data_IF_521419100959
#
_entry.id   IF_521419100959
#
_cell.length_a   1.000
_cell.length_b   1.000
_cell.length_c   1.000
_cell.angle_alpha   90.00
_cell.angle_beta   90.00
_cell.angle_gamma   90.00
#
_symmetry.space_group_name_H-M   'P 1'
#
loop_
_entity.id
_entity.type
_entity.pdbx_description
1 polymer ?
#
# COMPACT_ATOMS: atom_id res chain seq x y z
N UNK A 1 -18.37 -19.60 -3.35
CA UNK A 1 -16.82 -18.78 -3.93
C UNK A 1 -16.65 -18.73 -5.18
N UNK A 2 -15.95 -18.01 -5.08
CA UNK A 2 -15.37 -17.20 -6.94
C UNK A 2 -14.25 -18.79 -7.17
N UNK A 3 -14.80 -19.17 -8.43
CA UNK A 3 -14.35 -20.01 -9.23
C UNK A 3 -12.90 -19.48 -9.60
N UNK A 4 -11.95 -20.23 -10.37
CA UNK A 4 -10.56 -19.84 -11.10
C UNK A 4 -10.94 -18.83 -12.34
N UNK A 5 -12.13 -19.94 -13.13
CA UNK A 5 -12.94 -19.37 -14.19
C UNK A 5 -13.19 -17.81 -13.71
N UNK A 6 -14.38 -17.67 -12.98
CA UNK A 6 -14.70 -16.63 -12.54
C UNK A 6 -14.16 -15.62 -12.24
N UNK A 7 -12.56 -15.62 -12.01
CA UNK A 7 -11.57 -14.92 -11.76
C UNK A 7 -10.81 -14.26 -13.15
N UNK A 8 -10.28 -15.24 -13.91
CA UNK A 8 -9.78 -15.25 -15.02
C UNK A 8 -10.82 -14.04 -15.57
N UNK A 9 -12.29 -14.46 -16.04
CA UNK A 9 -13.11 -13.59 -16.92
C UNK A 9 -13.19 -12.37 -16.12
N UNK A 10 -13.24 -12.12 -14.52
CA UNK A 10 -13.27 -10.69 -14.10
C UNK A 10 -12.31 -9.98 -14.62
N UNK A 11 -10.69 -10.35 -14.51
CA UNK A 11 -9.93 -9.96 -14.52
C UNK A 11 -9.55 -9.60 -16.47
N UNK A 12 -9.87 -10.19 -17.26
CA UNK A 12 -9.88 -9.99 -18.77
C UNK A 12 -10.88 -9.03 -18.49
N UNK A 13 -11.84 -8.88 -18.41
CA UNK A 13 -13.11 -7.29 -18.29
C UNK A 13 -12.76 -6.26 -17.85
N UNK A 14 -11.64 -6.62 -16.76
CA UNK A 14 -11.11 -5.26 -16.04
C UNK A 14 -10.12 -4.53 -16.86
N UNK A 15 -8.90 -5.32 -17.57
CA UNK A 15 -7.89 -5.27 -18.24
C UNK A 15 -8.63 -4.42 -19.65
N UNK A 16 -9.57 -5.24 -20.58
CA UNK A 16 -10.18 -4.58 -21.67
C UNK A 16 -10.94 -3.24 -21.37
N UNK A 17 -11.84 -3.66 -19.94
CA UNK A 17 -12.42 -1.97 -19.56
C UNK A 17 -11.54 -1.02 -19.81
N UNK A 18 -10.46 -1.17 -18.71
CA UNK A 18 -9.15 -0.10 -18.34
C UNK A 18 -8.66 0.36 -19.65
N UNK A 19 -8.33 -0.44 -20.58
CA UNK A 19 -7.56 0.00 -21.70
C UNK A 19 -8.86 0.58 -22.49
N UNK A 20 -9.85 0.18 -22.85
CA UNK A 20 -11.06 0.84 -24.09
C UNK A 20 -11.37 2.40 -23.38
N UNK A 21 -11.51 2.17 -22.00
CA UNK A 21 -11.78 3.74 -21.24
C UNK A 21 -10.05 4.55 -21.66
N UNK A 22 -9.51 4.41 -21.57
CA UNK A 22 -7.99 5.18 -22.11
C UNK A 22 -7.55 4.65 -23.79
N UNK A 23 -8.88 5.01 -24.61
CA UNK A 23 -8.50 4.60 -25.89
C UNK A 23 -7.31 4.00 -26.19
N UNK A 24 -7.49 2.58 -25.51
CA UNK A 24 -5.53 1.81 -25.67
C UNK A 24 -6.35 0.64 -25.97
N UNK A 25 -5.31 -0.27 -27.01
CA UNK A 25 -5.70 -1.66 -27.32
C UNK A 25 -4.84 -2.67 -26.87
N UNK A 26 -4.55 -4.05 -26.71
CA UNK A 26 -3.62 -4.64 -25.99
C UNK A 26 -1.87 -4.93 -26.98
N UNK A 27 -2.40 -4.23 -28.12
CA UNK A 27 -0.89 -3.77 -28.95
C UNK A 27 -0.22 -2.83 -27.87
N UNK A 28 -1.14 -1.57 -27.17
CA UNK A 28 -0.26 -0.98 -26.81
C UNK A 28 0.58 -0.70 -25.44
N UNK A 29 -0.02 -2.05 -24.99
CA UNK A 29 0.51 -2.51 -23.39
C UNK A 29 2.08 -2.93 -23.60
N UNK A 30 3.22 -2.24 -22.76
CA UNK A 30 4.25 -2.59 -22.76
C UNK A 30 4.90 -4.07 -21.89
N UNK A 31 3.93 -4.16 -20.59
CA UNK A 31 4.01 -4.92 -19.74
C UNK A 31 3.07 -5.05 -19.12
N UNK A 32 2.91 -6.24 -18.64
CA UNK A 32 1.94 -6.45 -17.41
C UNK A 32 2.40 -7.18 -16.16
N UNK A 33 2.31 -6.48 -14.79
CA UNK A 33 1.95 -6.40 -13.61
C UNK A 33 1.23 -7.54 -12.85
N UNK A 34 1.54 -9.07 -12.70
CA UNK A 34 0.19 -9.30 -11.79
C UNK A 34 0.99 -9.75 -10.60
N UNK A 35 -0.10 -8.99 -9.71
CA UNK A 35 0.27 -8.72 -8.03
C UNK A 35 -1.24 -9.65 -7.15
N UNK A 36 -0.45 -10.53 -6.43
CA UNK A 36 -1.55 -12.12 -5.24
C UNK A 36 -2.22 -11.06 -4.11
N UNK A 37 -1.76 -9.41 -3.83
CA UNK A 37 -2.46 -8.30 -3.54
C UNK A 37 -3.86 -8.96 -2.94
N UNK A 38 -5.04 -9.23 -3.82
CA UNK A 38 -6.42 -9.98 -3.58
C UNK A 38 -5.91 -11.14 -2.30
N UNK A 39 -5.11 -11.60 -1.87
CA UNK A 39 -5.09 -12.95 -1.12
C UNK A 39 -5.26 -12.30 0.77
N UNK A 40 -5.68 -11.55 0.58
CA UNK A 40 -5.93 -11.10 1.95
C UNK A 40 -6.99 -11.91 3.08
N UNK A 41 -7.40 -12.68 2.25
CA UNK A 41 -8.71 -13.26 3.05
C UNK A 41 -8.56 -15.08 2.40
N UNK A 42 -7.68 -15.49 2.14
CA UNK A 42 -7.45 -16.84 1.31
C UNK A 42 -6.21 -17.62 2.14
N UNK A 43 -6.73 -18.78 2.61
CA UNK A 43 -5.99 -19.25 4.08
C UNK A 43 -4.72 -20.46 3.39
N UNK A 44 -5.22 -20.83 2.10
CA UNK A 44 -4.22 -21.91 2.04
C UNK A 44 -3.24 -21.35 0.59
N UNK A 45 -2.01 -22.03 0.44
CA UNK A 45 -1.31 -22.41 -0.62
C UNK A 45 -1.88 -22.70 -1.89
N UNK A 46 -2.64 -23.41 -1.81
CA UNK A 46 -3.25 -24.03 -3.26
C UNK A 46 -4.21 -22.76 -4.12
N UNK A 47 -5.12 -22.35 -2.93
CA UNK A 47 -6.02 -20.85 -3.32
C UNK A 47 -5.09 -20.07 -3.88
N UNK A 48 -3.47 -19.51 -2.94
CA UNK A 48 -2.66 -18.73 -4.03
C UNK A 48 -2.60 -18.71 -4.85
N UNK A 49 -2.02 -20.46 -5.07
CA UNK A 49 -1.85 -20.85 -6.55
C UNK A 49 -2.61 -21.04 -7.50
N UNK A 50 -3.79 -21.26 -7.54
CA UNK A 50 -5.17 -21.07 -8.09
C UNK A 50 -4.97 -19.71 -8.64
N UNK A 51 -5.03 -18.42 -7.41
CA UNK A 51 -5.48 -17.23 -8.31
C UNK A 51 -4.27 -16.35 -8.93
N UNK A 52 -3.44 -16.88 -8.84
CA UNK A 52 -1.78 -16.64 -9.36
C UNK A 52 -2.04 -17.73 -10.87
N UNK A 53 -2.73 -18.76 -11.22
CA UNK A 53 -3.01 -19.17 -12.37
C UNK A 53 -4.15 -18.67 -12.97
N UNK A 54 -4.89 -17.77 -12.52
CA UNK A 54 -6.36 -17.51 -12.37
C UNK A 54 -5.92 -15.81 -13.16
N UNK A 55 -4.96 -14.97 -12.48
CA UNK A 55 -4.87 -13.78 -12.95
C UNK A 55 -3.83 -14.04 -14.32
N UNK A 56 -3.21 -14.92 -14.52
CA UNK A 56 -2.22 -14.69 -15.51
C UNK A 56 -3.37 -15.71 -16.79
N UNK A 57 -4.69 -16.74 -16.50
CA UNK A 57 -5.54 -16.92 -17.38
C UNK A 57 -6.39 -15.79 -18.22
N UNK A 58 -6.86 -14.74 -17.03
CA UNK A 58 -7.56 -13.74 -17.41
C UNK A 58 -6.89 -12.87 -18.33
N UNK A 59 -5.45 -12.34 -18.16
CA UNK A 59 -4.13 -11.85 -19.40
C UNK A 59 -4.30 -12.45 -20.63
N UNK A 60 -4.28 -13.86 -20.81
CA UNK A 60 -3.97 -14.46 -21.83
C UNK A 60 -5.24 -14.65 -22.79
N UNK A 61 -6.33 -14.93 -21.70
CA UNK A 61 -8.21 -13.88 -22.60
C UNK A 61 -8.42 -13.10 -22.95
N UNK A 62 -7.46 -12.15 -22.52
CA UNK A 62 -7.91 -10.77 -22.94
C UNK A 62 -6.42 -10.47 -23.86
N UNK A 63 -5.75 -11.58 -24.79
CA UNK A 63 -5.38 -11.17 -25.71
C UNK A 63 -3.83 -10.81 -25.30
N UNK A 64 -3.22 -10.53 -23.98
CA UNK A 64 -1.69 -10.22 -23.70
C UNK A 64 -1.09 -11.52 -23.86
N UNK A 65 0.21 -11.31 -24.73
CA UNK A 65 1.16 -12.39 -25.13
C UNK A 65 1.81 -12.37 -23.79
N UNK A 66 2.32 -13.73 -23.61
CA UNK A 66 3.42 -14.07 -22.54
C UNK A 66 4.74 -13.49 -22.22
N UNK A 67 5.06 -12.85 -23.65
CA UNK A 67 6.16 -12.07 -23.86
C UNK A 67 5.82 -10.78 -22.52
N UNK A 68 4.80 -10.43 -23.01
CA UNK A 68 4.54 -9.10 -22.18
C UNK A 68 4.15 -9.46 -20.17
N UNK A 69 4.18 -10.54 -19.98
CA UNK A 69 4.10 -10.74 -18.56
C UNK A 69 5.27 -11.24 -18.25
N UNK A 70 6.53 -11.55 -19.09
CA UNK A 70 7.67 -11.91 -18.46
C UNK A 70 9.16 -10.89 -18.51
N UNK A 71 9.87 -10.60 -17.22
CA UNK A 71 10.90 -9.67 -17.77
C UNK A 71 11.67 -9.86 -19.12
N UNK A 72 12.25 -8.56 -19.61
CA UNK A 72 13.08 -8.91 -20.93
C UNK A 72 14.50 -9.48 -20.27
N UNK A 73 14.78 -10.33 -20.95
CA UNK A 73 16.26 -11.04 -20.74
C UNK A 73 17.38 -9.85 -21.28
N UNK A 74 17.12 -9.11 -22.60
CA UNK A 74 17.62 -8.76 -23.25
C UNK A 74 17.24 -7.10 -23.72
N UNK A 75 18.22 -6.03 -23.77
CA UNK A 75 17.59 -4.58 -23.96
C UNK A 75 16.76 -5.04 -25.80
N UNK A 76 17.04 -5.57 -26.65
CA UNK A 76 16.82 -6.45 -27.75
C UNK A 76 14.99 -6.69 -27.48
N UNK A 77 14.91 -7.29 -26.73
CA UNK A 77 13.32 -7.22 -26.33
C UNK A 77 12.43 -6.45 -26.01
N UNK A 78 13.12 -5.39 -25.16
CA UNK A 78 12.50 -4.17 -24.77
C UNK A 78 12.15 -3.12 -26.00
N UNK A 79 10.86 -2.88 -25.79
CA UNK A 79 9.94 -1.05 -27.19
C UNK A 79 11.75 -0.35 -27.00
N UNK A 80 12.09 -0.05 -28.54
CA UNK A 80 13.18 0.73 -28.88
C UNK A 80 12.57 1.91 -28.10
N UNK A 81 11.71 2.76 -27.86
CA UNK A 81 11.44 3.70 -27.12
C UNK A 81 12.17 4.05 -25.99
N UNK A 82 12.39 2.50 -24.78
CA UNK A 82 12.76 2.46 -24.17
C UNK A 82 14.57 2.14 -23.54
N UNK A 83 15.21 1.85 -24.70
CA UNK A 83 16.38 1.74 -25.10
C UNK A 83 17.54 2.94 -24.62
N UNK A 84 17.17 4.25 -24.40
CA UNK A 84 17.46 5.46 -23.23
C UNK A 84 18.01 5.19 -22.14
N UNK A 85 16.95 4.31 -21.32
CA UNK A 85 16.40 4.00 -20.60
C UNK A 85 16.56 3.19 -19.87
N UNK A 86 17.22 1.85 -20.49
CA UNK A 86 17.79 0.80 -20.25
C UNK A 86 19.02 0.31 -19.45
N UNK A 87 19.36 -0.40 -18.47
CA UNK A 87 20.19 -0.33 -18.03
C UNK A 87 20.93 -1.60 -17.77
N UNK A 88 20.15 -2.82 -18.81
CA UNK A 88 20.82 -4.22 -18.61
C UNK A 88 22.12 -4.25 -19.08
N UNK A 89 22.47 -3.55 -19.52
CA UNK A 89 24.43 -3.06 -19.75
C UNK A 89 25.08 -3.13 -18.69
N UNK A 90 24.46 -2.60 -17.37
CA UNK A 90 25.44 -2.18 -16.58
C UNK A 90 24.72 -3.14 -15.62
N UNK A 91 23.72 -3.38 -15.02
CA UNK A 91 23.22 -4.09 -14.09
C UNK A 91 22.05 -4.89 -14.37
N UNK A 92 22.04 -6.18 -13.40
CA UNK A 92 20.51 -7.27 -13.74
C UNK A 92 19.90 -6.82 -12.84
N UNK A 93 18.45 -7.57 -12.95
CA UNK A 93 17.36 -7.58 -11.82
C UNK A 93 17.54 -8.40 -10.62
N UNK A 94 17.80 -8.09 -9.80
CA UNK A 94 18.21 -8.65 -8.68
C UNK A 94 17.23 -9.44 -7.26
N UNK A 95 15.80 -8.85 -7.86
CA UNK A 95 14.96 -8.84 -6.84
C UNK A 95 14.61 -7.29 -6.27
N UNK A 96 15.61 -6.55 -6.69
CA UNK A 96 15.03 -5.63 -5.53
C UNK A 96 14.61 -4.82 -6.09
N UNK A 97 13.59 -3.74 -5.37
CA UNK A 97 11.81 -2.73 -6.30
C UNK A 97 12.40 -1.64 -5.88
N UNK A 98 12.78 -0.55 -6.58
CA UNK A 98 13.05 0.85 -5.55
C UNK A 98 13.59 0.89 -4.76
N UNK A 99 14.89 0.19 -4.72
CA UNK A 99 16.00 0.09 -4.27
C UNK A 99 16.17 -0.42 -2.56
N UNK A 100 14.95 -1.40 -2.74
CA UNK A 100 14.78 -2.01 -1.81
C UNK A 100 15.00 -3.34 -1.69
N UNK A 101 15.70 -4.17 -0.71
CA UNK A 101 15.36 -5.86 -1.09
C UNK A 101 14.23 -6.18 -0.50
N UNK A 102 13.62 -7.30 -0.81
CA UNK A 102 12.54 -7.89 0.03
C UNK A 102 13.12 -8.39 1.00
N UNK A 103 11.81 -9.10 2.13
CA UNK A 103 12.43 -9.54 3.29
C UNK A 103 12.90 -11.20 2.92
N UNK A 104 13.90 -12.03 3.28
CA UNK A 104 14.39 -13.24 3.04
C UNK A 104 13.33 -14.17 3.56
N UNK A 105 13.07 -15.44 3.51
CA UNK A 105 12.16 -16.47 3.88
C UNK A 105 11.14 -16.44 3.77
N UNK A 106 9.84 -17.29 4.06
CA UNK A 106 8.21 -17.27 3.97
C UNK A 106 8.19 -15.82 3.84
N UNK A 107 7.00 -15.71 3.10
CA UNK A 107 5.69 -14.32 3.45
C UNK A 107 5.53 -14.26 4.90
N UNK A 108 5.83 -12.96 5.14
CA UNK A 108 5.53 -12.61 6.54
C UNK A 108 3.42 -12.23 7.02
N UNK A 109 3.61 -11.35 5.90
CA UNK A 109 2.04 -11.07 5.72
C UNK A 109 1.63 -11.62 4.11
N UNK A 110 0.02 -12.09 4.36
CA UNK A 110 -0.54 -12.44 3.29
C UNK A 110 -0.90 -10.96 1.68
N UNK A 111 -0.42 -9.76 2.29
CA UNK A 111 -0.68 -8.29 1.54
C UNK A 111 1.00 -7.98 1.76
N UNK A 112 1.93 -8.99 1.81
CA UNK A 112 2.93 -8.28 1.74
C UNK A 112 4.04 -8.03 0.47
N UNK A 113 3.28 -7.96 -0.98
CA UNK A 113 3.30 -7.62 -2.39
C UNK A 113 2.67 -6.49 -2.07
N UNK A 114 1.45 -6.59 -1.56
CA UNK A 114 0.73 -4.82 -1.37
C UNK A 114 1.49 -3.81 -1.10
N UNK A 115 2.05 -4.42 0.00
CA UNK A 115 2.95 -2.99 0.48
C UNK A 115 4.14 -2.82 -0.14
N UNK A 116 4.73 -3.56 -0.91
CA UNK A 116 6.14 -3.45 -1.59
C UNK A 116 5.17 -2.67 -2.86
N UNK A 117 4.48 -3.07 -3.44
CA UNK A 117 3.47 -2.03 -4.86
C UNK A 117 3.41 -0.71 -4.44
N UNK A 118 2.77 -0.27 -2.67
CA UNK A 118 2.42 1.05 -2.19
C UNK A 118 3.67 1.84 -2.15
N UNK A 119 4.61 1.01 -1.75
CA UNK A 119 5.87 1.85 -1.58
C UNK A 119 6.64 2.04 -2.53
N UNK A 120 6.55 1.40 -3.32
CA UNK A 120 7.36 1.69 -4.85
C UNK A 120 6.42 2.82 -5.56
N UNK A 121 5.42 2.79 -5.63
CA UNK A 121 4.17 3.63 -6.33
C UNK A 121 4.22 5.06 -5.52
N UNK A 122 4.13 4.77 -4.09
CA UNK A 122 4.36 6.33 -3.31
C UNK A 122 5.60 6.69 -3.58
N UNK A 123 6.60 6.50 -3.75
CA UNK A 123 8.14 6.66 -4.82
C UNK A 123 8.14 7.44 -6.13
N UNK A 124 7.27 7.22 -6.68
CA UNK A 124 6.64 7.14 -7.96
C UNK A 124 6.14 8.94 -7.61
N UNK A 125 4.94 8.88 -7.35
CA UNK A 125 4.02 9.78 -6.50
C UNK A 125 4.66 11.19 -6.28
N UNK A 126 5.94 11.02 -4.97
CA UNK A 126 6.79 11.65 -5.30
C UNK A 126 7.13 12.21 -5.69
N UNK A 127 7.86 11.93 -7.03
CA UNK A 127 8.39 12.86 -8.19
C UNK A 127 7.79 14.05 -8.68
N UNK A 128 6.47 14.24 -8.70
CA UNK A 128 5.81 15.17 -8.85
C UNK A 128 5.19 16.13 -7.86
N UNK A 129 6.09 16.10 -6.29
CA UNK A 129 5.88 16.75 -5.09
C UNK A 129 7.43 17.16 -5.25
N UNK A 130 7.64 17.91 -3.75
CA UNK A 130 9.09 18.52 -3.48
C UNK A 130 9.68 17.50 -2.31
N UNK A 131 8.72 16.64 -2.22
CA UNK A 131 9.12 15.53 -1.15
C UNK A 131 10.09 14.22 -1.34
N UNK A 132 10.99 14.17 -0.67
CA UNK A 132 11.94 13.02 -1.14
C UNK A 132 11.27 11.94 -0.54
N UNK A 133 10.42 10.92 -1.03
CA UNK A 133 10.23 9.86 -0.99
C UNK A 133 11.06 8.40 -0.60
N UNK A 134 12.40 9.30 -0.63
CA UNK A 134 13.58 7.73 -1.08
C UNK A 134 13.29 7.36 0.30
N UNK A 135 14.64 5.84 0.93
CA UNK A 135 15.09 5.47 2.03
C UNK A 135 15.53 6.32 3.16
N UNK A 136 15.27 6.18 4.15
CA UNK A 136 14.27 5.17 4.88
C UNK A 136 12.86 5.92 4.48
N UNK A 137 11.74 5.42 4.70
CA UNK A 137 10.42 5.85 4.67
C UNK A 137 9.54 4.83 5.34
N UNK A 138 8.23 5.29 5.51
CA UNK A 138 6.94 4.66 5.86
C UNK A 138 5.84 4.64 5.05
N UNK A 139 5.40 3.49 4.16
CA UNK A 139 3.90 3.84 3.48
C UNK A 139 3.36 3.15 4.09
N UNK A 140 2.03 3.75 4.08
CA UNK A 140 1.02 3.47 4.79
C UNK A 140 -0.42 3.27 2.98
N UNK A 141 -0.97 2.31 3.12
CA UNK A 141 -1.99 1.53 2.21
C UNK A 141 -3.56 2.04 3.10
N UNK A 142 -4.22 3.23 2.87
CA UNK A 142 -5.46 2.54 3.67
C UNK A 142 -6.68 2.11 2.21
N UNK A 143 -6.40 0.95 1.83
CA UNK A 143 -7.27 0.77 1.19
C UNK A 143 -8.77 -0.41 2.31
N UNK A 144 -8.98 -1.54 1.52
CA UNK A 144 -9.95 -1.91 2.39
C UNK A 144 -9.57 -2.65 3.59
N UNK A 145 -8.06 -3.11 3.69
CA UNK A 145 -7.25 -3.71 4.56
C UNK A 145 -6.30 -2.55 4.45
N UNK A 146 -5.47 -2.67 5.74
CA UNK A 146 -4.39 -1.76 5.84
C UNK A 146 -2.88 -2.95 5.25
N UNK A 147 -2.30 -2.17 4.53
CA UNK A 147 -1.15 -2.69 4.09
C UNK A 147 0.13 -1.60 3.92
N UNK A 148 0.89 -1.62 3.75
CA UNK A 148 2.16 -1.08 4.20
C UNK A 148 4.03 -1.47 4.50
N UNK A 149 4.74 -0.47 4.31
CA UNK A 149 5.99 -1.17 4.47
C UNK A 149 6.55 0.00 5.40
N UNK A 150 7.99 -0.44 6.18
CA UNK A 150 8.97 0.50 6.91
C UNK A 150 10.06 0.31 6.46
N UNK A 151 10.86 1.57 5.29
CA UNK A 151 12.32 1.03 4.88
C UNK A 151 13.30 1.76 5.80
N UNK A 152 14.58 1.32 6.24
CA UNK A 152 15.89 1.26 6.14
C UNK A 152 16.65 2.15 5.77
N UNK A 153 17.55 2.98 6.20
CA UNK A 153 18.73 3.79 5.55
C UNK A 153 19.70 2.94 4.90
N UNK A 154 20.23 1.62 4.89
CA UNK A 154 21.34 0.63 4.51
C UNK A 154 21.40 0.87 3.14
N UNK A 155 22.62 0.76 2.67
CA UNK A 155 22.85 0.95 1.51
C UNK A 155 24.14 -0.54 0.32
N UNK A 156 24.39 -0.52 -0.42
CA UNK A 156 23.23 0.20 -1.74
C UNK A 156 21.91 0.09 -1.34
N UNK A 157 21.11 -0.85 -0.95
CA UNK A 157 19.73 -1.15 -0.93
C UNK A 157 19.18 -1.06 0.68
N UNK A 158 18.12 -0.54 0.39
CA UNK A 158 17.34 -0.31 1.87
C UNK A 158 16.50 -1.88 2.13
N UNK A 159 16.61 -2.19 3.15
CA UNK A 159 15.69 -3.28 4.11
C UNK A 159 14.26 -3.07 4.32
N UNK A 160 13.28 -3.93 4.23
CA UNK A 160 12.38 -3.78 5.06
C UNK A 160 12.68 -4.21 6.61
N UNK A 161 11.96 -3.19 7.44
CA UNK A 161 12.49 -3.13 8.86
C UNK A 161 10.64 -3.63 9.55
N UNK A 162 9.66 -3.19 9.11
CA UNK A 162 8.54 -3.43 9.09
C UNK A 162 7.30 -3.43 7.90
N UNK A 163 6.64 -4.51 8.59
CA UNK A 163 5.04 -3.96 7.69
C UNK A 163 3.98 -3.95 8.65
N UNK A 164 3.05 -3.18 7.50
CA UNK A 164 1.82 -3.16 8.32
C UNK A 164 0.49 -3.61 7.79
N UNK A 165 -0.45 -4.17 8.76
CA UNK A 165 -1.44 -5.26 8.11
C UNK A 165 -2.96 -5.09 9.19
N UNK A 166 -3.63 -5.57 8.21
CA UNK A 166 -5.28 -5.23 9.62
C UNK A 166 -6.07 -4.68 8.73
N UNK A 167 -6.70 -4.18 9.35
CA UNK A 167 -8.18 -3.16 8.79
C UNK A 167 -7.74 -1.85 8.45
N UNK A 168 -8.49 -0.99 7.76
CA UNK A 168 -8.33 0.26 7.57
C UNK A 168 -9.28 0.97 6.83
N UNK A 169 -9.98 0.66 5.50
CA UNK A 169 -10.66 1.29 5.31
C UNK A 169 -11.90 0.61 5.40
N UNK A 170 -11.92 -0.64 5.65
CA UNK A 170 -13.05 -1.31 6.29
C UNK A 170 -13.72 -1.21 8.04
N UNK A 171 -12.90 0.12 8.80
CA UNK A 171 -13.06 0.23 9.29
C UNK A 171 -14.27 1.70 9.44
N UNK A 172 -13.51 2.46 8.28
CA UNK A 172 -14.82 3.55 7.90
C UNK A 172 -16.39 3.31 7.39
N UNK A 173 -15.99 1.88 6.45
CA UNK A 173 -17.63 1.25 5.84
C UNK A 173 -18.11 0.70 6.87
N UNK A 174 -17.66 0.15 8.27
CA UNK A 174 -18.06 -0.35 8.96
C UNK A 174 -19.35 0.97 9.86
N UNK A 175 -18.65 2.00 10.12
CA UNK A 175 -18.92 3.34 10.66
C UNK A 175 -20.19 3.77 10.11
N UNK A 176 -19.87 3.78 8.49
CA UNK A 176 -20.90 4.33 7.77
C UNK A 176 -21.89 2.93 7.06
N UNK A 177 -21.63 2.29 7.21
CA UNK A 177 -23.06 0.80 7.21
C UNK A 177 -23.94 0.93 8.51
N UNK A 178 -23.40 1.43 9.29
CA UNK A 178 -24.61 1.97 10.68
C UNK A 178 -25.38 3.03 10.30
N UNK A 179 -25.26 3.83 9.49
CA UNK A 179 -25.94 4.89 9.09
C UNK A 179 -26.71 5.03 8.26
N UNK A 180 -27.16 3.93 7.37
CA UNK A 180 -28.06 3.62 6.81
C UNK A 180 -28.10 4.06 5.66
N UNK A 181 -26.97 5.14 5.09
CA UNK A 181 -27.31 5.60 4.02
C UNK A 181 -26.66 4.86 3.07
N UNK A 182 -25.98 3.24 3.08
CA UNK A 182 -25.83 2.37 2.15
C UNK A 182 -26.25 1.05 2.44
N UNK A 183 -25.79 0.51 1.61
CA UNK A 183 -26.09 -1.29 1.73
C UNK A 183 -25.09 -1.68 3.32
N UNK A 184 -26.42 -2.26 3.95
CA UNK A 184 -25.43 -3.01 5.32
C UNK A 184 -24.53 -3.54 5.31
N UNK A 185 -24.22 -4.55 4.31
CA UNK A 185 -23.61 -5.43 4.05
C UNK A 185 -22.34 -5.60 3.04
N UNK A 186 -22.73 -4.64 2.28
CA UNK A 186 -21.00 -4.40 1.47
C UNK A 186 -21.25 -3.41 0.87
N UNK A 187 -22.20 -1.93 1.83
CA UNK A 187 -21.70 -0.29 1.65
C UNK A 187 -20.25 -0.38 1.94
N UNK A 188 -19.99 0.64 0.78
CA UNK A 188 -18.91 1.39 1.50
C UNK A 188 -18.89 2.83 1.74
N UNK A 189 -17.84 3.90 1.84
CA UNK A 189 -17.97 4.73 2.37
C UNK A 189 -18.16 6.19 0.83
N UNK A 190 -17.91 5.19 -0.19
CA UNK A 190 -18.05 5.93 -2.12
C UNK A 190 -19.53 5.87 -2.32
N UNK A 191 -20.29 5.12 -1.33
CA UNK A 191 -21.56 4.85 -2.49
C UNK A 191 -22.51 5.97 -1.60
N UNK A 192 -21.65 6.81 -0.59
CA UNK A 192 -22.51 7.83 -0.25
C UNK A 192 -22.91 9.05 -1.27
N UNK A 193 -24.40 9.41 -2.55
CA UNK A 193 -24.56 10.12 -2.97
C UNK A 193 -24.57 11.65 -2.43
N UNK A 194 -25.17 11.69 -1.61
CA UNK A 194 -25.33 13.71 -0.92
C UNK A 194 -24.52 13.64 0.69
N UNK A 195 -23.55 14.61 0.40
CA UNK A 195 -22.54 14.99 0.79
C UNK A 195 -22.85 16.18 2.09
N UNK A 196 -23.94 17.06 1.40
CA UNK A 196 -24.72 18.22 2.41
C UNK A 196 -24.66 18.33 4.04
N UNK A 197 -24.53 19.29 4.37
CA UNK A 197 -25.02 19.61 5.94
C UNK A 197 -23.79 20.48 6.62
N UNK A 198 -24.14 20.83 7.79
CA UNK A 198 -23.48 21.38 8.65
C UNK A 198 -22.92 20.60 9.70
N UNK A 199 -21.26 20.62 9.73
CA UNK A 199 -20.33 20.08 10.04
C UNK A 199 -20.47 19.56 11.99
N UNK A 200 -20.91 19.28 13.04
CA UNK A 200 -20.98 19.24 14.49
C UNK A 200 -19.60 18.84 14.76
N UNK A 201 -18.38 19.67 14.53
CA UNK A 201 -17.46 19.07 15.22
C UNK A 201 -16.94 18.54 16.10
N UNK A 202 -17.88 19.05 17.10
CA UNK A 202 -17.32 19.02 18.73
C UNK A 202 -17.67 16.92 18.73
N UNK A 203 -18.92 17.27 18.43
CA UNK A 203 -19.51 15.75 18.14
C UNK A 203 -19.17 14.52 17.19
N UNK A 204 -18.32 15.29 16.29
CA UNK A 204 -17.37 14.57 15.62
C UNK A 204 -16.60 13.82 16.26
N UNK A 205 -15.45 14.98 16.57
CA UNK A 205 -14.40 14.58 18.14
C UNK A 205 -14.76 13.40 19.27
N UNK A 206 -16.00 13.59 19.68
CA UNK A 206 -16.38 13.10 20.74
C UNK A 206 -16.76 11.41 19.95
N UNK A 207 -17.22 11.19 18.84
CA UNK A 207 -17.74 9.92 18.44
C UNK A 207 -16.04 9.32 17.59
N UNK A 208 -15.19 10.00 17.43
CA UNK A 208 -13.87 9.62 16.69
C UNK A 208 -13.53 9.01 17.96
N UNK A 209 -13.65 10.18 18.97
CA UNK A 209 -12.87 9.38 20.67
C UNK A 209 -13.78 7.95 20.45
N UNK A 210 -14.68 8.00 20.76
CA UNK A 210 -15.86 6.35 20.86
C UNK A 210 -14.91 5.59 20.21
N UNK A 211 -14.98 5.88 18.82
CA UNK A 211 -14.79 4.53 17.75
C UNK A 211 -13.35 4.07 18.07
N UNK A 212 -12.06 4.97 18.47
CA UNK A 212 -11.00 4.59 19.27
C UNK A 212 -10.67 4.41 19.90
N UNK A 213 -11.69 3.73 20.64
CA UNK A 213 -11.56 3.11 22.12
C UNK A 213 -11.83 1.29 21.46
N UNK A 214 -12.64 1.00 20.49
CA UNK A 214 -12.56 -0.48 19.97
C UNK A 214 -11.39 -0.32 19.07
N UNK A 215 -10.96 0.05 18.24
CA UNK A 215 -9.55 0.66 17.35
C UNK A 215 -8.19 -0.17 18.09
N UNK A 216 -7.99 -1.15 17.85
CA UNK A 216 -6.79 -1.78 18.39
C UNK A 216 -5.47 -1.79 17.44
N UNK A 217 -4.21 -0.59 17.87
CA UNK A 217 -3.22 -0.66 16.79
C UNK A 217 -1.81 -1.19 17.49
N UNK A 218 -1.20 -2.18 17.18
CA UNK A 218 -0.36 -2.81 18.08
C UNK A 218 0.56 -3.97 17.64
N UNK A 219 1.86 -3.73 18.39
CA UNK A 219 2.81 -5.04 17.36
C UNK A 219 1.81 -6.22 17.23
N UNK A 220 1.96 -6.90 16.63
CA UNK A 220 1.22 -8.13 16.06
C UNK A 220 1.85 -9.10 17.44
N UNK A 221 0.78 -9.86 17.75
CA UNK A 221 1.24 -10.96 19.18
C UNK A 221 1.69 -12.11 18.05
N UNK A 222 2.44 -13.37 19.15
CA UNK A 222 3.53 -13.87 18.73
C UNK A 222 2.46 -15.10 18.51
N UNK A 223 1.60 -15.61 19.05
CA UNK A 223 0.50 -16.25 19.13
C UNK A 223 -0.46 -16.60 18.03
N UNK A 224 -0.80 -15.18 17.31
CA UNK A 224 -2.12 -15.15 16.49
C UNK A 224 -1.40 -15.64 15.08
N UNK A 225 -2.50 -16.19 14.27
CA UNK A 225 -2.16 -16.77 12.81
C UNK A 225 -3.22 -15.16 12.06
N UNK A 226 -3.78 -14.48 12.80
CA UNK A 226 -4.75 -13.16 11.79
C UNK A 226 -4.61 -12.45 12.64
N UNK A 227 -4.37 -11.14 12.27
CA UNK A 227 -4.54 -9.76 12.54
C UNK A 227 -5.48 -8.99 11.70
N UNK A 228 -6.72 -8.22 12.80
CA UNK A 228 -7.24 -7.34 11.40
C UNK A 228 -7.99 -8.42 10.27
N UNK A 229 -8.50 -9.76 10.28
CA UNK A 229 -8.69 -10.71 9.26
C UNK A 229 -7.66 -10.90 8.56
N UNK A 230 -6.73 -10.26 8.31
CA UNK A 230 -5.67 -10.63 7.49
C UNK A 230 -4.53 -11.42 8.21
N UNK A 231 -4.19 -12.65 7.63
CA UNK A 231 -3.39 -13.63 7.52
C UNK A 231 -1.75 -13.35 7.69
N UNK A 232 -1.62 -13.70 8.77
CA UNK A 232 -0.04 -13.20 9.26
C UNK A 232 0.62 -14.44 10.21
N UNK A 233 2.21 -14.03 10.00
CA UNK A 233 3.45 -15.04 10.56
C UNK A 233 4.51 -14.32 10.84
N UNK A 234 3.94 -14.02 12.76
CA UNK A 234 4.88 -13.27 13.50
C UNK A 234 5.94 -13.91 13.71
N UNK A 235 6.07 -15.73 13.93
CA UNK A 235 7.58 -16.20 13.92
C UNK A 235 8.53 -15.58 12.50
N UNK A 236 8.06 -15.71 11.67
CA UNK A 236 8.56 -15.56 10.04
C UNK A 236 8.81 -14.14 10.17
N UNK A 237 8.23 -13.17 10.64
CA UNK A 237 8.65 -11.95 10.67
C UNK A 237 9.82 -11.42 11.42
N UNK A 238 9.71 -11.76 12.72
CA UNK A 238 10.89 -11.77 13.96
C UNK A 238 12.22 -12.42 13.10
N UNK A 239 11.88 -13.98 12.07
CA UNK A 239 13.31 -14.38 11.69
C UNK A 239 14.05 -13.68 10.54
N UNK A 240 13.42 -12.70 10.04
CA UNK A 240 13.11 -11.99 9.00
C UNK A 240 13.61 -10.43 9.71
N UNK A 241 13.73 -10.10 11.28
CA UNK A 241 14.53 -8.92 10.94
C UNK A 241 12.82 -8.10 11.34
N UNK A 242 12.11 -7.88 10.64
CA UNK A 242 10.91 -7.10 10.75
C UNK A 242 9.88 -7.29 12.22
N UNK A 243 9.65 -5.53 12.02
CA UNK A 243 7.99 -5.60 12.92
C UNK A 243 7.03 -5.99 12.39
N UNK A 244 5.97 -6.30 13.19
CA UNK A 244 4.71 -6.64 12.41
C UNK A 244 3.36 -5.28 13.23
N UNK A 245 3.34 -4.29 12.58
CA UNK A 245 1.95 -3.22 13.24
C UNK A 245 1.04 -3.47 12.23
N UNK A 246 -0.02 -3.81 13.64
CA UNK A 246 -1.41 -4.32 13.02
C UNK A 246 -2.46 -3.22 13.74
N UNK A 247 -3.23 -3.12 12.20
CA UNK A 247 -4.65 -2.55 13.28
C UNK A 247 -5.77 -3.37 13.74
N UNK A 248 -6.72 -3.68 14.33
CA UNK A 248 -7.86 -4.51 14.15
C UNK A 248 -8.99 -3.77 15.10
N UNK A 249 -9.85 -4.42 14.81
CA UNK A 249 -11.44 -3.63 15.85
C UNK A 249 -12.03 -4.72 16.55
N UNK A 250 -11.74 -5.23 17.90
CA UNK A 250 -11.25 -6.11 18.52
C UNK A 250 -10.88 -6.97 18.52
N UNK A 251 -11.29 -8.52 18.49
CA UNK A 251 -10.24 -9.47 17.54
C UNK A 251 -10.96 -9.80 16.25
N UNK A 252 -10.15 -9.85 15.44
CA UNK A 252 -10.09 -9.92 14.22
C UNK A 252 -11.28 -9.40 13.75
N UNK A 253 -11.67 -8.47 14.21
CA UNK A 253 -13.09 -7.83 13.64
C UNK A 253 -14.64 -7.69 14.32
N UNK A 254 -14.21 -8.46 15.75
CA UNK A 254 -15.42 -8.94 16.23
C UNK A 254 -16.52 -7.61 17.17
N UNK A 255 -15.56 -6.52 17.14
CA UNK A 255 -16.44 -5.65 17.33
C UNK A 255 -16.73 -4.61 16.62
N UNK A 256 -16.55 -4.71 14.88
CA UNK A 256 -17.05 -3.89 13.87
C UNK A 256 -18.26 -3.83 14.22
N UNK A 257 -19.45 -4.08 14.98
CA UNK A 257 -20.72 -3.86 15.34
C UNK A 257 -20.88 -2.61 15.98
N UNK A 258 -19.70 -2.43 17.03
CA UNK A 258 -19.84 -1.26 17.56
C UNK A 258 -19.69 0.34 17.09
N UNK A 259 -18.84 -0.32 15.83
CA UNK A 259 -18.40 1.02 15.21
C UNK A 259 -19.68 1.47 14.04
N UNK A 260 -21.00 -0.07 14.07
CA UNK A 260 -22.25 0.69 13.20
C UNK A 260 -22.62 1.34 14.06
N UNK A 261 -23.15 0.98 14.76
CA UNK A 261 -23.73 1.32 16.24
C UNK A 261 -23.29 3.15 16.31
N UNK A 262 -22.01 3.69 15.94
CA UNK A 262 -21.07 5.08 16.17
C UNK A 262 -22.14 5.43 14.91
N UNK A 263 -22.19 4.78 13.91
CA UNK A 263 -22.68 5.62 12.58
C UNK A 263 -24.01 5.91 12.56
N UNK A 264 -24.43 4.55 13.41
CA UNK A 264 -25.97 5.26 13.51
C UNK A 264 -26.63 6.25 14.60
N UNK A 265 -25.67 6.60 15.87
CA UNK A 265 -25.84 7.31 16.22
C UNK A 265 -25.88 9.03 16.15
N UNK A 266 -24.40 9.13 15.45
CA UNK A 266 -24.57 10.24 14.80
C UNK A 266 -25.61 10.33 13.51
N UNK A 267 -25.77 9.58 12.52
CA UNK A 267 -27.20 9.98 12.09
C UNK A 267 -28.45 10.43 12.78
N UNK A 268 -28.91 9.35 14.46
CA UNK A 268 -29.80 10.41 15.21
C UNK A 268 -29.82 11.74 15.55
N UNK A 269 -28.21 11.95 15.94
CA UNK A 269 -27.99 13.11 16.72
C UNK A 269 -27.40 14.53 15.57
N UNK A 270 -27.19 13.98 14.49
CA UNK A 270 -26.68 15.13 13.62
C UNK A 270 -27.47 14.71 12.14
N UNK A 271 -26.08 14.70 11.06
CA UNK A 271 -25.88 14.69 9.54
C UNK A 271 -25.07 14.07 8.67
N UNK A 272 -24.88 13.73 7.19
CA UNK A 272 -24.00 13.32 6.89
C UNK A 272 -22.56 13.97 7.10
N UNK A 273 -22.71 15.64 7.23
CA UNK A 273 -21.25 16.32 7.28
C UNK A 273 -20.30 15.94 8.15
N UNK A 274 -21.30 15.57 9.40
CA UNK A 274 -20.70 15.47 10.79
C UNK A 274 -19.99 14.00 10.68
N UNK A 275 -21.06 13.00 10.08
CA UNK A 275 -20.69 11.31 9.91
C UNK A 275 -18.98 11.13 9.11
N UNK A 276 -19.13 12.05 7.92
CA UNK A 276 -18.18 11.67 7.11
C UNK A 276 -16.96 12.91 7.78
N UNK A 277 -16.63 13.81 8.75
CA UNK A 277 -15.65 13.82 9.40
C UNK A 277 -15.26 13.22 10.55
N UNK A 278 -16.53 12.86 10.90
CA UNK A 278 -15.91 11.39 12.26
C UNK A 278 -14.92 10.65 11.62
N UNK A 279 -15.29 10.50 10.25
CA UNK A 279 -13.96 9.45 9.57
C UNK A 279 -12.77 9.64 9.46
N UNK A 280 -13.06 11.29 8.93
CA UNK A 280 -11.60 11.91 8.56
C UNK A 280 -10.88 11.70 9.93
N UNK A 281 -11.08 12.02 11.36
CA UNK A 281 -10.80 12.01 12.31
C UNK A 281 -10.40 10.78 13.01
N UNK A 282 -10.76 9.62 12.68
CA UNK A 282 -10.84 8.11 12.85
C UNK A 282 -9.64 7.98 11.69
N UNK A 283 -9.34 8.28 10.86
CA UNK A 283 -8.44 7.64 9.87
C UNK A 283 -6.73 8.65 10.21
N UNK A 284 -7.25 9.97 10.89
CA UNK A 284 -6.41 10.02 11.20
C UNK A 284 -5.44 9.90 12.42
N UNK A 285 -6.17 9.56 13.17
CA UNK A 285 -5.71 9.16 14.84
C UNK A 285 -5.18 7.53 14.67
N UNK A 286 -5.80 6.98 13.77
CA UNK A 286 -4.97 5.44 13.09
C UNK A 286 -3.63 5.81 12.81
N UNK A 287 -3.80 6.78 12.18
CA UNK A 287 -2.41 6.98 10.80
C UNK A 287 -1.85 7.58 11.99
N UNK A 288 -2.15 8.42 13.31
CA UNK A 288 -1.19 8.58 14.18
C UNK A 288 -0.42 7.69 15.17
N UNK A 289 -1.54 6.77 15.82
CA UNK A 289 -0.84 5.90 16.46
C UNK A 289 0.11 4.71 15.87
N UNK A 290 -0.37 4.17 14.59
CA UNK A 290 1.10 3.59 13.82
C UNK A 290 2.28 3.92 13.64
N UNK A 291 2.38 5.66 13.09
CA UNK A 291 3.51 6.20 12.93
C UNK A 291 3.91 6.28 14.41
N UNK A 292 3.37 6.45 15.67
CA UNK A 292 3.88 6.54 17.01
C UNK A 292 4.41 5.07 17.69
N UNK A 293 4.03 4.36 17.19
CA UNK A 293 4.20 2.66 17.22
C UNK A 293 5.54 2.68 16.63
N UNK A 294 5.91 2.69 15.42
CA UNK A 294 6.61 2.63 14.68
C UNK A 294 7.89 3.77 14.85
N UNK A 295 7.40 4.71 15.60
CA UNK A 295 8.91 5.81 16.08
C UNK A 295 9.14 5.28 17.63
N UNK A 296 8.33 4.93 18.72
CA UNK A 296 8.83 4.05 19.53
C UNK A 296 9.43 2.87 19.42
N UNK A 297 9.58 2.03 18.18
CA UNK A 297 10.01 0.58 18.19
C UNK A 297 11.49 1.31 17.11
N UNK A 298 11.82 2.41 17.07
CA UNK A 298 12.83 3.24 16.59
C UNK A 298 12.92 3.00 15.15
N UNK A 299 12.24 2.19 14.10
CA UNK A 299 12.09 2.13 12.40
C UNK A 299 11.42 3.19 11.95
N UNK A 300 10.82 4.32 13.00
CA UNK A 300 10.69 5.56 12.33
C UNK A 300 11.52 6.88 13.05
N UNK A 301 12.07 7.57 12.49
CA UNK A 301 13.06 9.05 13.05
C UNK A 301 12.73 9.77 12.18
N UNK A 302 13.46 11.20 12.27
CA UNK A 302 13.54 12.50 11.80
C UNK A 302 14.21 12.56 10.42
N UNK A 303 14.70 11.32 9.94
CA UNK A 303 15.37 11.12 8.85
C UNK A 303 14.14 10.59 7.84
N UNK A 304 13.18 9.97 8.26
CA UNK A 304 12.13 9.15 7.50
C UNK A 304 10.80 9.71 7.36
N UNK A 305 10.75 9.27 5.81
CA UNK A 305 9.46 10.36 4.99
C UNK A 305 8.66 9.14 5.57
N UNK A 306 7.04 9.60 5.44
CA UNK A 306 5.57 9.17 5.45
C UNK A 306 5.08 9.29 4.43
N UNK A 307 4.19 8.62 3.73
CA UNK A 307 3.43 7.86 2.48
C UNK A 307 2.31 7.56 2.57
N UNK A 308 1.23 8.04 2.35
CA UNK A 308 -0.01 7.51 1.99
C UNK A 308 -0.64 7.63 1.34
N UNK A 309 -1.22 6.11 0.54
CA UNK A 309 -2.12 6.26 -0.38
C UNK A 309 -3.41 5.19 -0.05
N UNK A 310 -4.39 5.34 -0.78
CA UNK A 310 -5.75 4.88 -0.58
C UNK A 310 -6.99 5.94 0.29
N UNK A 311 -8.18 5.78 -0.61
CA UNK A 311 -8.98 6.27 -0.47
C UNK A 311 -9.93 6.36 1.01
N UNK A 312 -9.52 5.68 2.08
CA UNK A 312 -9.71 6.03 2.81
C UNK A 312 -8.87 6.78 4.26
N UNK A 313 -7.35 7.02 3.53
CA UNK A 313 -6.61 7.84 3.76
C UNK A 313 -6.00 9.28 3.16
N UNK A 314 -6.31 8.91 2.29
CA UNK A 314 -6.18 10.28 1.21
C UNK A 314 -7.38 11.92 0.78
N UNK A 315 -8.49 11.27 1.02
CA UNK A 315 -10.14 11.79 0.74
C UNK A 315 -10.48 12.67 2.02
N UNK A 316 -11.12 13.43 1.61
CA UNK A 316 -11.98 14.57 2.65
C UNK A 316 -10.98 15.48 3.39
N UNK A 317 -11.29 15.93 4.63
CA UNK A 317 -10.24 16.55 5.31
C UNK A 317 -8.86 15.81 5.98
N UNK A 318 -8.61 14.86 5.86
CA UNK A 318 -7.92 13.42 5.95
C UNK A 318 -6.80 14.34 6.01
N UNK A 319 -5.74 14.41 4.62
CA UNK A 319 -4.22 14.79 4.52
C UNK A 319 -4.12 16.21 5.60
N UNK A 320 -5.08 17.31 5.59
CA UNK A 320 -4.95 18.30 6.67
C UNK A 320 -4.43 17.58 8.10
N UNK A 321 -5.13 16.89 8.60
CA UNK A 321 -5.86 16.13 9.76
C UNK A 321 -4.52 15.67 10.46
N UNK A 322 -4.36 14.64 9.48
CA UNK A 322 -2.93 13.67 9.27
C UNK A 322 -1.61 14.43 9.76
N UNK A 323 -1.70 15.45 8.67
CA UNK A 323 0.01 16.42 8.76
C UNK A 323 -0.13 16.56 10.64
N UNK A 324 -1.30 17.69 11.03
CA UNK A 324 -1.98 18.27 11.95
C UNK A 324 -1.56 17.05 13.42
N UNK A 325 -1.63 15.79 12.72
CA UNK A 325 -1.72 14.73 14.04
C UNK A 325 -0.66 14.20 13.94
N UNK A 326 0.81 14.23 13.42
CA UNK A 326 2.02 14.00 12.90
C UNK A 326 2.45 15.23 13.61
N UNK A 327 2.36 15.90 13.11
CA UNK A 327 2.93 17.20 14.02
C UNK A 327 3.34 17.35 15.51
N UNK A 328 2.23 16.29 16.26
CA UNK A 328 2.16 16.05 17.68
C UNK A 328 3.09 15.14 18.11
N UNK A 329 3.68 14.35 17.15
CA UNK A 329 4.83 13.48 17.42
C UNK A 329 6.30 14.13 17.44
N UNK A 330 6.39 15.29 16.92
CA UNK A 330 7.36 16.08 16.66
C UNK A 330 8.72 14.97 16.16
N UNK A 331 8.48 14.42 15.20
CA UNK A 331 9.72 13.70 14.30
C UNK A 331 9.93 14.97 13.92
N UNK A 332 9.50 15.67 13.15
CA UNK A 332 10.13 16.61 12.28
C UNK A 332 9.65 18.02 12.52
N UNK A 333 10.78 19.08 12.36
CA UNK A 333 10.04 20.66 12.32
C UNK A 333 8.94 21.28 11.88
N UNK A 334 9.01 20.44 10.64
CA UNK A 334 8.23 20.86 9.48
C UNK A 334 7.93 19.42 8.62
N UNK A 335 6.32 18.87 9.52
CA UNK A 335 6.20 17.66 8.56
C UNK A 335 5.43 17.37 7.57
N UNK A 336 4.85 19.04 6.69
CA UNK A 336 4.84 19.24 5.33
C UNK A 336 5.78 18.96 4.55
N UNK A 337 7.04 19.01 4.93
CA UNK A 337 8.16 18.45 4.32
C UNK A 337 8.84 16.96 4.15
N UNK A 338 7.91 16.26 4.79
CA UNK A 338 8.10 14.82 5.12
C UNK A 338 7.00 13.83 5.00
N UNK A 339 5.85 14.60 4.31
CA UNK A 339 4.44 13.68 4.49
C UNK A 339 4.27 13.96 3.56
N UNK A 340 3.52 12.85 2.18
CA UNK A 340 2.92 13.28 0.73
C UNK A 340 1.80 12.17 1.25
N UNK A 341 0.95 12.71 0.11
CA UNK A 341 -0.38 11.94 -0.50
C UNK A 341 -0.39 11.50 -1.57
N UNK A 342 -0.55 10.24 -1.87
CA UNK A 342 -0.71 9.73 -3.43
C UNK A 342 -2.06 9.05 -3.60
N UNK A 343 -1.99 9.60 -4.68
CA UNK A 343 -3.37 8.66 -5.29
C UNK A 343 -2.77 7.25 -6.44
N UNK A 344 -3.70 6.12 -6.47
CA UNK A 344 -3.69 5.13 -6.83
C UNK A 344 -1.94 4.45 -6.69
N UNK A 345 -1.45 4.31 -5.76
CA UNK A 345 0.03 4.10 -4.85
C UNK A 345 0.51 2.74 -5.76
N UNK A 346 -0.73 1.90 -5.83
CA UNK A 346 -1.13 -0.04 -5.93
C UNK A 346 -0.80 0.38 -7.78
N UNK A 347 -1.41 1.10 -8.64
CA UNK A 347 -1.37 1.29 -9.86
C UNK A 347 0.29 1.78 -10.35
N UNK A 348 0.53 2.89 -9.52
CA UNK A 348 2.01 3.42 -9.97
C UNK A 348 2.98 2.36 -9.88
N UNK A 349 2.58 1.36 -8.56
CA UNK A 349 3.60 0.58 -8.14
C UNK A 349 4.01 -0.67 -8.91
N UNK A 350 2.44 -1.04 -9.81
CA UNK A 350 2.81 -2.02 -10.42
C UNK A 350 3.63 -1.24 -11.80
N UNK A 351 3.42 -0.21 -12.27
CA UNK A 351 4.09 0.62 -13.40
C UNK A 351 5.82 0.55 -12.80
N UNK A 352 5.98 0.97 -12.11
CA UNK A 352 7.50 0.97 -11.67
C UNK A 352 7.81 -0.32 -11.15
N UNK A 353 7.47 -1.38 -10.77
CA UNK A 353 8.00 -2.68 -10.48
C UNK A 353 7.96 -3.60 -12.02
N UNK A 354 7.61 -3.23 -13.34
CA UNK A 354 7.38 -3.56 -14.61
C UNK A 354 8.79 -3.09 -14.76
N UNK A 355 9.32 -1.39 -14.59
CA UNK A 355 10.45 -0.55 -14.76
C UNK A 355 11.74 -1.55 -14.14
N UNK A 356 11.45 -1.64 -12.63
CA UNK A 356 12.39 -2.51 -12.37
C UNK A 356 13.01 -3.63 -12.68
N UNK A 357 11.82 -5.03 -12.75
CA UNK A 357 12.37 -5.59 -13.86
C UNK A 357 12.63 -5.92 -14.88
N UNK A 358 12.88 -5.01 -15.54
CA UNK A 358 12.92 -4.19 -16.89
C UNK A 358 14.81 -3.80 -16.82
N UNK A 359 15.44 -3.48 -15.66
CA UNK A 359 16.18 -2.42 -15.46
C UNK A 359 15.95 -1.16 -16.21
N UNK A 360 14.52 -0.69 -16.00
CA UNK A 360 14.32 0.96 -16.68
C UNK A 360 15.02 1.95 -15.76
N UNK A 361 15.66 3.07 -15.74
CA UNK A 361 16.28 3.56 -14.93
C UNK A 361 16.30 5.04 -14.96
N UNK A 362 16.38 6.35 -14.32
CA UNK A 362 16.81 7.24 -14.66
C UNK A 362 17.99 8.01 -13.57
N UNK A 363 19.42 8.14 -13.76
CA UNK A 363 20.25 8.52 -12.93
C UNK A 363 20.07 9.89 -12.16
N UNK A 364 19.54 10.40 -12.92
CA UNK A 364 19.55 11.90 -12.89
C UNK A 364 18.21 12.26 -12.12
N UNK A 365 17.14 11.36 -11.76
CA UNK A 365 16.16 11.89 -11.13
C UNK A 365 16.08 10.04 -10.36
N UNK A 366 16.56 9.78 -9.58
CA UNK A 366 16.77 8.44 -8.64
C UNK A 366 15.31 8.22 -8.15
N UNK A 367 14.91 7.09 -7.70
CA UNK A 367 13.73 6.46 -7.33
C UNK A 367 14.28 5.89 -6.15
N UNK A 368 15.31 4.96 -6.40
CA UNK A 368 16.02 4.41 -5.43
C UNK A 368 16.90 4.93 -4.47
N UNK A 369 17.61 4.92 -3.54
CA UNK A 369 18.60 5.15 -2.79
C UNK A 369 18.30 5.69 -1.18
N UNK A 370 18.65 6.14 -0.94
CA UNK A 370 18.43 7.19 0.08
C UNK A 370 18.12 8.48 0.18
N UNK A 371 17.29 9.06 1.11
CA UNK A 371 17.00 10.61 1.26
C UNK A 371 17.81 11.70 1.17
N UNK A 372 18.11 12.49 -0.03
CA UNK A 372 19.40 13.74 0.01
C UNK A 372 20.57 13.41 -0.28
N UNK A 373 20.30 11.83 -1.27
CA UNK A 373 21.49 11.17 -1.27
C UNK A 373 21.43 11.39 -2.88
N UNK A 374 22.63 11.27 -3.63
CA UNK A 374 22.84 10.53 -5.13
C UNK A 374 22.25 8.95 -5.14
N UNK A 375 22.26 9.37 -6.82
CA UNK A 375 22.00 7.63 -7.35
C UNK A 375 22.61 6.74 -6.89
N UNK A 376 22.38 5.65 -6.59
CA UNK A 376 22.87 3.99 -6.22
C UNK A 376 23.41 3.25 -7.03
N UNK A 377 23.27 3.61 -8.58
CA UNK A 377 23.35 2.55 -9.66
C UNK A 377 25.05 2.43 -9.57
N UNK A 378 26.07 3.37 -8.80
CA UNK A 378 27.18 2.94 -8.71
C UNK A 378 27.54 1.78 -7.75
N UNK A 379 27.13 2.05 -6.21
CA UNK A 379 27.06 1.08 -5.69
C UNK A 379 26.57 0.05 -5.65
N UNK A 380 25.55 0.10 -6.09
CA UNK A 380 24.75 -1.40 -6.88
C UNK A 380 25.26 -2.15 -8.04
N UNK A 381 26.03 -1.34 -9.18
CA UNK A 381 27.11 -2.45 -10.17
C UNK A 381 28.55 -3.22 -9.02
N UNK A 382 29.05 -2.25 -7.95
CA UNK A 382 29.66 -2.83 -7.30
C UNK A 382 29.25 -3.92 -6.47
N UNK A 383 27.96 -4.20 -6.07
CA UNK A 383 27.68 -5.09 -4.84
C UNK A 383 27.56 -6.00 -6.31
N UNK A 384 27.18 -5.92 -6.92
CA UNK A 384 26.54 -7.53 -8.16
C UNK A 384 28.01 -7.50 -8.59
N UNK A 385 28.94 -7.09 -8.99
CA UNK A 385 30.23 -7.41 -9.39
C UNK A 385 30.76 -8.49 -8.37
N UNK A 386 30.85 -7.68 -7.02
CA UNK A 386 31.34 -8.18 -5.65
C UNK A 386 30.50 -10.14 -5.45
N UNK A 387 29.31 -9.81 -6.12
CA UNK A 387 28.82 -11.20 -6.22
C UNK A 387 28.34 -11.77 -7.25
N UNK A 388 29.57 -12.12 -8.00
CA UNK A 388 29.58 -12.57 -9.36
C UNK A 388 28.64 -12.45 -10.36
N UNK A 389 27.47 -11.29 -10.07
CA UNK A 389 26.14 -11.44 -10.89
C UNK A 389 26.37 -10.82 -12.37
N UNK A 390 27.84 -9.86 -12.41
CA UNK A 390 27.90 -8.87 -13.67
C UNK A 390 29.21 -8.94 -13.91
N UNK A 391 30.08 -8.78 -14.81
CA UNK A 391 31.24 -8.80 -15.26
C UNK A 391 32.05 -7.94 -14.77
#
# INVERSE_FOLDING_TARGET
ELSKGAVSDMVKDVLIGALKRGNLTVDDLHFVVRSTGVTAGFASPEEISNMIVALADGCLKAGVPPSKMAPAMSKNQLPKPFDKYCLMDKIIFDGAVTGVVPPTGKEVVANEMEGELVTAGIKVGAKWTQVDFRNPCMSIDFGTTLAGRITNDKKPYANVVGNLCGLAGAIADAIVRGSGLVNKNKGAVLDIKNREGKINKKLAEKYGEEAHKYIKICEVPMDVERFGTVPVNPESAKKAGTILIGCDVGENGSDILKLEDIGKKIMEESNISTLLYTLDIVSAQITKKLVELAKDKGIVNSKSAIGITGRAGITGNKPKLIIEKLGELNIWEKPEDNILFVEDGLALGASIMARCMNCLGTPKNPIGGNRGDNCILGERRKLQKERGMIR
#
